data_IF_217799797510
#
_entry.id   IF_217799797510
#
_cell.length_a   1.000
_cell.length_b   1.000
_cell.length_c   1.000
_cell.angle_alpha   90.00
_cell.angle_beta   90.00
_cell.angle_gamma   90.00
#
_symmetry.space_group_name_H-M   'P 1'
#
loop_
_entity.id
_entity.type
_entity.pdbx_description
1 polymer ?
#
# COMPACT_ATOMS: atom_id res chain seq x y z
N UNK A 1 -24.78 14.17 -31.48
CA UNK A 1 -23.76 13.23 -31.72
C UNK A 1 -22.78 13.82 -31.58
N UNK A 2 -22.54 14.24 -30.87
CA UNK A 2 -20.93 15.15 -30.76
C UNK A 2 -20.30 15.68 -29.25
N UNK A 3 -20.74 14.97 -28.63
CA UNK A 3 -20.08 15.16 -26.96
C UNK A 3 -20.02 13.72 -25.92
N UNK A 4 -20.23 12.65 -26.97
CA UNK A 4 -19.22 11.78 -26.10
C UNK A 4 -17.58 11.44 -26.16
N UNK A 5 -17.13 12.16 -26.71
CA UNK A 5 -15.86 11.82 -26.95
C UNK A 5 -15.32 12.42 -25.85
N UNK A 6 -15.32 13.37 -25.12
CA UNK A 6 -14.88 13.84 -23.91
C UNK A 6 -14.43 12.62 -22.58
N UNK A 7 -15.20 12.08 -22.36
CA UNK A 7 -15.09 11.04 -21.11
C UNK A 7 -14.92 10.29 -21.77
N UNK A 8 -14.26 9.72 -22.74
CA UNK A 8 -13.45 8.18 -22.74
C UNK A 8 -11.97 8.79 -22.79
N UNK A 9 -11.56 10.00 -23.33
CA UNK A 9 -10.41 10.32 -23.02
C UNK A 9 -9.29 10.81 -21.80
N UNK A 10 -10.33 10.94 -20.59
CA UNK A 10 -9.83 11.70 -19.67
C UNK A 10 -9.41 10.01 -18.78
N UNK A 11 -10.24 8.79 -18.82
CA UNK A 11 -10.45 7.69 -18.29
C UNK A 11 -9.20 7.10 -18.92
N UNK A 12 -8.46 7.08 -19.94
CA UNK A 12 -7.21 6.49 -20.63
C UNK A 12 -6.13 6.85 -19.57
N UNK A 13 -5.90 8.22 -18.97
CA UNK A 13 -5.30 8.51 -17.54
C UNK A 13 -5.55 8.05 -16.38
N UNK A 14 -6.85 8.15 -15.66
CA UNK A 14 -7.11 7.24 -14.60
C UNK A 14 -7.27 6.08 -14.27
N UNK A 15 -7.62 4.75 -15.61
CA UNK A 15 -7.53 3.74 -15.73
C UNK A 15 -6.14 3.19 -15.29
N UNK A 16 -4.64 4.07 -15.66
CA UNK A 16 -3.56 3.07 -15.68
C UNK A 16 -2.92 3.23 -14.30
N UNK A 17 -4.24 4.01 -13.43
CA UNK A 17 -3.03 3.97 -11.88
C UNK A 17 -3.13 2.40 -11.14
N UNK A 18 -3.90 1.78 -12.07
CA UNK A 18 -3.73 0.36 -11.05
C UNK A 18 -3.97 -0.81 -12.04
N UNK A 19 -2.93 -1.72 -11.88
CA UNK A 19 -2.35 -2.89 -12.49
C UNK A 19 -1.48 -2.71 -14.25
N UNK A 20 -0.42 -2.18 -14.21
CA UNK A 20 0.76 -2.23 -14.97
C UNK A 20 1.86 -2.60 -13.76
N UNK A 21 1.30 -3.88 -13.37
CA UNK A 21 2.97 -4.69 -12.70
C UNK A 21 3.88 -5.12 -13.51
N UNK A 22 5.09 -4.03 -13.73
CA UNK A 22 6.52 -4.61 -13.94
C UNK A 22 7.56 -3.05 -13.50
N UNK A 23 7.07 -3.49 -11.99
CA UNK A 23 7.62 -2.40 -11.15
C UNK A 23 7.69 -2.90 -10.11
N UNK A 24 8.50 -4.13 -9.76
CA UNK A 24 9.04 -4.80 -8.81
C UNK A 24 9.51 -3.99 -6.93
N UNK A 25 8.34 -3.70 -6.73
CA UNK A 25 8.77 -2.87 -5.22
C UNK A 25 7.90 -4.03 -4.36
N UNK A 26 8.88 -4.68 -3.57
CA UNK A 26 8.43 -6.10 -3.05
C UNK A 26 8.66 -4.74 -1.47
N UNK A 27 7.27 -4.88 -1.75
CA UNK A 27 6.37 -4.54 -0.11
C UNK A 27 5.80 -5.39 0.55
N UNK A 28 6.67 -6.05 1.10
CA UNK A 28 6.16 -7.47 2.30
C UNK A 28 7.60 -8.25 2.86
N UNK A 29 8.36 -7.86 2.33
CA UNK A 29 8.86 -8.67 3.96
C UNK A 29 9.99 -7.32 4.72
N UNK A 30 9.80 -7.68 6.15
CA UNK A 30 10.93 -7.06 7.08
C UNK A 30 11.60 -8.09 7.12
N UNK A 31 12.92 -8.13 5.98
CA UNK A 31 14.04 -8.82 6.25
C UNK A 31 14.56 -7.76 6.52
N UNK A 32 14.89 -7.81 8.20
CA UNK A 32 15.50 -7.41 8.91
C UNK A 32 16.72 -6.97 8.45
N UNK A 33 16.68 -5.26 7.85
CA UNK A 33 17.94 -4.60 7.78
C UNK A 33 18.04 -3.74 9.36
N UNK A 34 18.19 -4.94 10.15
CA UNK A 34 18.67 -4.91 11.47
C UNK A 34 20.13 -4.75 11.34
N UNK A 35 20.59 -3.37 10.84
CA UNK A 35 21.97 -3.12 11.03
C UNK A 35 22.49 -3.40 12.34
N UNK A 36 21.99 -4.53 13.33
CA UNK A 36 22.76 -5.06 14.25
C UNK A 36 24.01 -5.88 13.64
N UNK A 37 25.26 -5.50 13.61
CA UNK A 37 26.34 -6.42 13.78
C UNK A 37 25.58 -7.60 14.51
N UNK A 38 25.33 -9.56 14.71
CA UNK A 38 26.24 -9.93 15.06
C UNK A 38 26.91 -10.87 14.71
N UNK A 39 28.33 -10.86 14.84
CA UNK A 39 28.92 -11.94 14.95
C UNK A 39 29.54 -12.26 13.63
N UNK A 40 30.65 -12.30 13.09
CA UNK A 40 31.25 -13.30 12.45
C UNK A 40 31.98 -12.81 11.01
N UNK A 41 32.33 -11.63 10.83
CA UNK A 41 34.04 -11.31 10.04
C UNK A 41 34.72 -12.68 10.24
N UNK A 42 35.50 -13.16 9.53
CA UNK A 42 35.87 -14.26 10.47
C UNK A 42 37.39 -13.49 10.69
N UNK A 43 38.07 -13.71 11.62
CA UNK A 43 39.17 -12.81 12.25
C UNK A 43 40.45 -13.62 11.40
N UNK A 44 40.31 -12.81 10.33
CA UNK A 44 42.20 -12.36 9.55
C UNK A 44 43.26 -11.50 10.34
N UNK A 45 42.77 -11.30 11.66
CA UNK A 45 43.55 -10.79 12.47
C UNK A 45 44.50 -11.67 12.89
N UNK A 46 45.49 -12.28 12.45
CA UNK A 46 46.68 -12.57 12.74
C UNK A 46 47.01 -11.89 14.53
N UNK A 47 47.28 -12.40 15.28
CA UNK A 47 47.66 -12.44 16.62
C UNK A 47 49.10 -11.45 16.58
N UNK A 48 49.62 -10.56 17.78
CA UNK A 48 51.21 -10.73 17.43
C UNK A 48 52.28 -11.76 17.30
N UNK A 49 51.54 -12.82 18.45
CA UNK A 49 52.03 -14.02 18.10
C UNK A 49 52.45 -14.87 17.04
N UNK A 50 50.96 -15.37 16.34
CA UNK A 50 50.85 -15.68 15.40
C UNK A 50 51.77 -14.98 14.22
N UNK A 51 51.88 -14.11 14.31
CA UNK A 51 52.99 -13.30 13.20
C UNK A 51 54.35 -13.28 13.50
N UNK A 52 54.68 -13.43 14.54
CA UNK A 52 56.06 -13.97 14.66
C UNK A 52 55.94 -15.29 14.75
N UNK A 53 55.00 -16.63 14.70
CA UNK A 53 55.46 -17.61 14.17
C UNK A 53 55.36 -17.89 12.72
N UNK A 54 54.69 -17.00 12.15
CA UNK A 54 54.79 -16.78 10.48
C UNK A 54 56.57 -16.07 10.34
N UNK A 55 57.63 -16.06 11.35
CA UNK A 55 58.47 -15.28 10.98
C UNK A 55 58.39 -13.51 10.39
N UNK A 56 57.71 -12.80 10.45
CA UNK A 56 57.18 -11.48 10.58
C UNK A 56 58.69 -11.33 11.56
N UNK A 57 59.24 -9.82 11.16
CA UNK A 57 60.55 -9.17 11.97
C UNK A 57 59.67 -8.31 12.94
N UNK A 58 59.71 -7.68 13.77
CA UNK A 58 59.28 -6.67 14.54
C UNK A 58 58.82 -5.49 13.99
N UNK A 59 60.00 -4.81 12.51
CA UNK A 59 59.52 -3.77 12.13
C UNK A 59 58.59 -4.10 11.07
N UNK A 60 57.76 -4.98 10.77
CA UNK A 60 56.81 -6.12 9.64
C UNK A 60 55.63 -5.86 10.73
N UNK A 61 55.72 -6.01 11.68
CA UNK A 61 54.57 -6.66 12.55
C UNK A 61 54.41 -5.46 13.29
N UNK A 62 54.95 -4.07 13.37
CA UNK A 62 54.90 -2.67 13.85
C UNK A 62 54.50 -1.85 12.55
N UNK A 63 54.83 -2.27 11.32
CA UNK A 63 54.17 -1.68 9.65
C UNK A 63 52.53 -2.33 9.37
N UNK A 64 52.12 -3.60 10.05
CA UNK A 64 51.10 -4.39 9.77
C UNK A 64 49.89 -3.61 11.14
N UNK A 65 50.53 -3.15 12.24
CA UNK A 65 49.84 -2.80 13.26
C UNK A 65 49.28 -0.85 13.02
N UNK A 66 50.08 -0.50 12.58
CA UNK A 66 49.98 1.14 11.94
C UNK A 66 49.08 0.74 10.52
N UNK A 67 49.02 0.16 9.60
CA UNK A 67 48.18 -0.06 8.37
C UNK A 67 46.61 -0.14 9.20
N UNK A 68 46.58 -1.17 10.16
CA UNK A 68 45.48 -1.82 10.82
C UNK A 68 44.61 -0.67 11.10
N UNK A 69 45.21 0.15 11.94
CA UNK A 69 45.07 1.30 12.63
C UNK A 69 44.56 2.38 11.58
N UNK A 70 45.07 2.61 10.33
CA UNK A 70 44.69 3.79 9.23
C UNK A 70 43.59 2.80 8.56
N UNK A 71 43.33 1.71 8.60
CA UNK A 71 42.15 1.13 7.86
C UNK A 71 40.86 1.40 8.71
N UNK A 72 41.47 0.72 10.23
CA UNK A 72 40.04 1.30 10.96
C UNK A 72 39.58 2.69 11.05
N UNK A 73 40.63 4.00 10.94
CA UNK A 73 40.13 4.91 10.73
C UNK A 73 39.47 5.50 9.13
N UNK A 74 39.87 4.90 8.49
CA UNK A 74 38.63 4.87 7.01
C UNK A 74 37.53 4.19 7.09
N UNK A 75 37.76 3.11 7.42
CA UNK A 75 36.39 2.23 7.65
C UNK A 75 35.27 3.61 8.99
N UNK A 76 35.86 3.61 9.99
CA UNK A 76 34.90 4.39 10.80
C UNK A 76 34.44 6.00 10.04
N UNK A 77 35.36 6.42 9.05
CA UNK A 77 35.05 7.35 8.08
C UNK A 77 33.98 7.16 7.08
N UNK A 78 34.13 5.70 6.44
CA UNK A 78 32.83 4.91 5.49
C UNK A 78 31.91 4.93 6.57
N UNK A 79 31.67 4.43 7.24
CA UNK A 79 30.50 4.47 8.40
C UNK A 79 29.49 5.54 8.21
N UNK A 80 30.41 6.68 8.93
CA UNK A 80 29.76 8.27 9.14
C UNK A 80 28.94 8.73 7.81
N UNK A 81 30.33 8.44 6.65
CA UNK A 81 29.39 8.93 5.33
C UNK A 81 28.18 7.96 5.02
N UNK A 82 28.41 6.91 4.89
CA UNK A 82 27.27 5.77 4.79
C UNK A 82 26.06 5.95 5.35
N UNK A 83 26.22 6.10 7.10
CA UNK A 83 24.90 6.80 7.95
C UNK A 83 24.66 8.20 7.23
N UNK A 84 25.16 9.69 6.97
CA UNK A 84 24.85 10.46 6.77
C UNK A 84 24.01 10.26 5.55
N UNK A 85 24.51 9.53 4.35
CA UNK A 85 23.71 9.28 3.12
C UNK A 85 22.39 8.45 3.54
N UNK A 86 22.73 7.21 4.24
CA UNK A 86 21.22 6.77 4.56
C UNK A 86 20.43 8.04 5.22
N UNK A 87 20.48 8.50 6.18
CA UNK A 87 19.33 9.49 6.23
C UNK A 87 19.05 10.75 5.25
N UNK A 88 20.01 11.07 4.62
CA UNK A 88 19.42 11.17 3.31
C UNK A 88 18.83 10.89 2.42
N UNK A 89 18.88 9.76 2.26
CA UNK A 89 17.79 8.44 1.48
C UNK A 89 16.70 8.67 2.17
N UNK A 90 16.72 8.60 4.06
CA UNK A 90 15.14 8.18 4.02
C UNK A 90 14.24 9.62 4.54
N UNK A 91 14.98 10.84 3.98
CA UNK A 91 14.29 11.96 4.14
C UNK A 91 13.79 12.53 3.02
N UNK A 92 14.75 11.80 1.95
CA UNK A 92 13.84 12.03 0.45
C UNK A 92 12.63 10.92 0.16
N UNK A 93 12.73 10.09 0.53
CA UNK A 93 11.68 9.18 0.77
C UNK A 93 10.39 9.44 1.68
N UNK A 94 10.69 10.30 2.65
CA UNK A 94 9.27 10.90 3.03
C UNK A 94 9.06 12.02 2.82
N UNK A 95 9.49 12.78 1.83
CA UNK A 95 9.10 13.66 0.76
C UNK A 95 8.68 13.27 -0.88
N UNK A 96 9.48 12.24 -0.87
CA UNK A 96 8.04 11.55 -2.44
C UNK A 96 7.00 10.99 -2.20
N UNK A 97 7.07 10.37 -0.52
CA UNK A 97 5.82 9.34 -0.03
C UNK A 97 4.74 10.88 0.36
N UNK A 98 5.07 11.90 1.14
CA UNK A 98 4.47 13.16 1.33
C UNK A 98 3.90 13.87 -0.13
N UNK A 99 4.20 14.08 -1.28
CA UNK A 99 4.63 14.55 -2.44
C UNK A 99 3.72 13.71 -3.04
N UNK A 100 3.42 12.24 -3.11
CA UNK A 100 2.68 11.41 -3.74
C UNK A 100 1.26 11.05 -2.80
N UNK A 101 1.23 11.46 -1.60
CA UNK A 101 0.14 11.28 -0.80
C UNK A 101 -1.01 13.19 -1.18
N UNK A 102 0.21 13.87 -1.40
CA UNK A 102 -0.77 15.12 -1.83
C UNK A 102 -1.35 15.18 -3.63
N UNK A 103 -0.78 14.51 -4.38
CA UNK A 103 -0.61 14.06 -5.75
C UNK A 103 -2.19 13.38 -5.30
N UNK A 104 -2.37 11.99 -4.68
CA UNK A 104 -3.43 11.38 -4.91
C UNK A 104 -4.63 12.13 -4.13
N UNK A 105 -4.12 13.06 -3.04
CA UNK A 105 -5.32 13.97 -2.50
C UNK A 105 -5.69 14.88 -3.63
N UNK A 106 -5.17 15.47 -4.48
CA UNK A 106 -5.46 16.40 -5.41
C UNK A 106 -6.45 15.57 -6.90
N UNK A 107 -5.75 14.56 -6.77
CA UNK A 107 -6.27 13.61 -8.07
C UNK A 107 -7.80 12.85 -7.68
N UNK A 108 -8.16 12.70 -6.43
CA UNK A 108 -9.13 11.99 -5.68
C UNK A 108 -9.85 13.08 -5.23
N UNK A 109 -9.67 14.00 -4.05
CA UNK A 109 -10.77 14.78 -3.81
C UNK A 109 -11.11 16.08 -4.11
N UNK A 110 -10.10 16.52 -4.49
CA UNK A 110 -10.77 18.08 -5.36
C UNK A 110 -11.42 18.20 -6.84
N UNK A 111 -10.63 16.49 -7.62
CA UNK A 111 -11.68 16.33 -8.85
C UNK A 111 -13.22 15.93 -8.63
N UNK A 112 -12.97 14.95 -7.47
CA UNK A 112 -14.63 14.74 -7.36
C UNK A 112 -15.30 15.82 -6.70
N UNK A 113 -15.06 16.71 -5.91
CA UNK A 113 -15.70 17.97 -5.72
C UNK A 113 -15.99 18.64 -6.61
N UNK A 114 -15.26 18.70 -7.99
CA UNK A 114 -15.65 19.42 -9.21
C UNK A 114 -16.79 19.01 -9.96
N UNK A 115 -16.62 17.18 -10.25
CA UNK A 115 -17.70 16.48 -10.44
C UNK A 115 -18.61 17.00 -9.85
N UNK A 116 -18.82 17.09 -8.70
CA UNK A 116 -20.29 17.02 -7.25
C UNK A 116 -20.88 18.75 -8.04
N UNK A 117 -19.75 19.32 -8.25
CA UNK A 117 -20.27 20.47 -8.06
C UNK A 117 -21.17 20.87 -9.92
N UNK A 118 -21.36 19.96 -10.77
CA UNK A 118 -20.91 20.23 -12.00
C UNK A 118 -22.29 19.09 -12.98
N UNK A 119 -21.80 17.84 -12.24
CA UNK A 119 -22.85 16.43 -12.47
C UNK A 119 -24.11 16.75 -11.97
N UNK A 120 -25.47 16.53 -12.80
CA UNK A 120 -26.56 16.57 -12.20
C UNK A 120 -26.67 15.31 -11.53
N UNK A 121 -27.59 14.85 -10.75
CA UNK A 121 -27.89 13.35 -9.24
C UNK A 121 -27.76 12.17 -10.33
N UNK A 122 -28.36 12.42 -11.67
CA UNK A 122 -28.00 11.35 -12.73
C UNK A 122 -27.18 10.96 -13.19
N UNK A 123 -26.19 11.95 -13.99
CA UNK A 123 -24.97 11.64 -14.08
C UNK A 123 -24.18 11.08 -13.12
N UNK A 124 -24.20 11.51 -11.96
CA UNK A 124 -23.24 11.28 -10.42
C UNK A 124 -23.49 9.52 -10.52
N UNK A 125 -24.94 9.31 -10.38
CA UNK A 125 -25.19 8.16 -10.01
C UNK A 125 -24.56 7.03 -11.81
N UNK A 126 -24.82 7.23 -12.58
CA UNK A 126 -24.24 6.91 -13.62
C UNK A 126 -22.55 7.01 -13.94
N UNK A 127 -21.95 7.84 -13.20
CA UNK A 127 -20.62 7.61 -13.15
C UNK A 127 -20.20 7.17 -11.93
N UNK A 128 -20.81 6.70 -10.75
CA UNK A 128 -20.64 5.99 -9.78
C UNK A 128 -20.27 4.19 -10.01
N UNK A 129 -21.42 4.12 -10.75
CA UNK A 129 -21.80 2.60 -11.57
C UNK A 129 -21.18 2.33 -12.57
N UNK A 130 -20.32 3.37 -13.38
CA UNK A 130 -19.03 2.94 -13.85
C UNK A 130 -18.06 2.70 -13.22
N UNK A 131 -17.53 3.50 -11.98
CA UNK A 131 -16.40 3.50 -11.22
C UNK A 131 -16.66 2.17 -10.33
N UNK A 132 -17.55 1.65 -9.87
CA UNK A 132 -17.69 0.56 -9.20
C UNK A 132 -17.96 -0.44 -10.05
N UNK A 133 -18.20 -0.76 -11.71
CA UNK A 133 -18.13 -1.94 -13.10
C UNK A 133 -16.51 -1.88 -12.82
N UNK A 134 -15.78 -0.95 -13.27
CA UNK A 134 -14.49 -0.92 -12.95
C UNK A 134 -13.59 -1.44 -12.06
N UNK A 135 -14.18 -0.85 -10.97
CA UNK A 135 -13.26 -1.16 -9.51
C UNK A 135 -13.68 -2.94 -9.55
N UNK A 136 -15.21 -3.42 -9.67
CA UNK A 136 -15.41 -4.83 -10.28
C UNK A 136 -14.55 -5.81 -11.09
N UNK A 137 -14.40 -5.09 -12.26
CA UNK A 137 -13.76 -5.78 -13.19
C UNK A 137 -11.85 -5.81 -12.87
N UNK A 138 -11.39 -4.71 -12.01
CA UNK A 138 -9.83 -4.82 -11.20
C UNK A 138 -9.82 -6.01 -10.48
N UNK A 139 -11.26 -5.83 -9.47
CA UNK A 139 -10.64 -7.11 -8.34
C UNK A 139 -10.88 -8.69 -9.12
N UNK A 140 -11.88 -8.80 -9.88
CA UNK A 140 -12.42 -9.93 -10.89
C UNK A 140 -10.77 -10.34 -11.69
N UNK A 141 -10.07 -9.38 -11.81
CA UNK A 141 -8.48 -9.51 -12.62
C UNK A 141 -7.68 -10.35 -12.25
N UNK A 142 -7.58 -10.56 -10.58
CA UNK A 142 -7.32 -11.20 -9.44
C UNK A 142 -7.60 -12.49 -9.48
N UNK A 143 -8.57 -12.75 -9.86
CA UNK A 143 -9.21 -14.38 -10.28
C UNK A 143 -9.18 -15.02 -11.63
N UNK A 144 -8.98 -13.73 -12.46
CA UNK A 144 -9.16 -14.41 -13.84
C UNK A 144 -8.08 -15.55 -14.33
N UNK A 145 -6.87 -15.48 -13.95
CA UNK A 145 -6.27 -16.35 -14.75
C UNK A 145 -6.16 -17.96 -13.83
N UNK A 146 -6.50 -17.91 -12.52
CA UNK A 146 -6.51 -19.12 -11.78
C UNK A 146 -8.08 -19.58 -11.97
N UNK A 147 -9.23 -19.03 -12.83
CA UNK A 147 -10.53 -19.31 -12.55
C UNK A 147 -10.46 -19.81 -13.93
N UNK A 148 -9.75 -19.02 -15.06
CA UNK A 148 -9.99 -19.04 -16.40
C UNK A 148 -11.50 -18.53 -16.89
N UNK A 149 -11.41 -17.42 -16.08
CA UNK A 149 -12.60 -16.34 -17.04
C UNK A 149 -12.46 -15.98 -17.72
N UNK A 150 -13.60 -16.16 -18.65
CA UNK A 150 -13.90 -15.58 -19.90
C UNK A 150 -13.97 -14.16 -19.81
N UNK A 151 -14.13 -13.28 -20.72
CA UNK A 151 -14.46 -11.86 -20.83
C UNK A 151 -15.98 -11.29 -20.80
N UNK A 152 -16.46 -12.53 -21.16
CA UNK A 152 -18.11 -12.02 -21.20
C UNK A 152 -18.54 -12.83 -19.44
N UNK A 153 -17.80 -13.43 -18.86
CA UNK A 153 -18.08 -14.06 -17.27
C UNK A 153 -17.60 -12.56 -16.47
N UNK A 154 -15.94 -12.04 -17.03
CA UNK A 154 -15.81 -11.00 -16.50
C UNK A 154 -16.96 -9.46 -16.53
N UNK A 155 -17.50 -9.84 -17.49
CA UNK A 155 -18.97 -8.39 -17.74
C UNK A 155 -19.98 -8.86 -16.61
N UNK A 156 -20.76 -10.02 -17.08
CA UNK A 156 -21.29 -10.40 -16.52
C UNK A 156 -21.47 -10.21 -14.86
N UNK A 157 -19.86 -11.06 -14.03
CA UNK A 157 -19.76 -11.33 -12.60
C UNK A 157 -19.94 -9.29 -12.25
N UNK A 158 -18.85 -9.07 -13.01
CA UNK A 158 -18.82 -7.90 -12.52
C UNK A 158 -20.17 -6.63 -12.19
N UNK A 159 -21.02 -6.83 -13.43
CA UNK A 159 -22.20 -6.58 -12.72
C UNK A 159 -23.21 -7.07 -11.43
N UNK A 160 -22.75 -8.04 -11.00
CA UNK A 160 -23.18 -8.48 -9.87
C UNK A 160 -22.74 -8.42 -8.95
N UNK A 161 -21.69 -7.85 -8.69
CA UNK A 161 -20.50 -7.42 -7.83
C UNK A 161 -20.86 -5.88 -7.52
N UNK A 162 -21.27 -4.72 -8.69
CA UNK A 162 -21.63 -3.36 -8.13
C UNK A 162 -22.47 -3.30 -7.43
N UNK A 163 -23.29 -3.78 -6.58
CA UNK A 163 -24.25 -3.86 -5.60
C UNK A 163 -22.95 -3.90 -3.87
N UNK A 164 -22.57 -4.93 -4.09
CA UNK A 164 -21.33 -5.05 -2.93
C UNK A 164 -20.25 -4.30 -2.68
N UNK A 165 -19.62 -2.99 -3.87
CA UNK A 165 -19.07 -1.97 -3.97
C UNK A 165 -19.76 -0.67 -3.85
N UNK A 166 -21.09 -0.53 -4.25
CA UNK A 166 -21.82 0.32 -3.56
C UNK A 166 -22.20 0.14 -2.05
N UNK A 167 -22.48 -0.82 -1.29
CA UNK A 167 -22.98 -1.00 0.01
C UNK A 167 -21.38 -0.23 0.62
N UNK A 168 -20.38 -0.99 0.48
CA UNK A 168 -19.16 -0.64 1.29
C UNK A 168 -18.52 0.58 1.23
N UNK A 169 -18.84 0.90 0.11
CA UNK A 169 -18.19 2.74 -0.71
C UNK A 169 -19.50 3.80 0.58
N UNK A 170 -20.54 3.38 0.52
CA UNK A 170 -21.65 3.86 1.28
C UNK A 170 -21.12 3.53 2.73
N UNK A 171 -20.20 2.57 3.40
CA UNK A 171 -20.18 2.50 4.72
C UNK A 171 -18.57 3.32 5.25
N UNK A 172 -18.08 3.15 4.11
CA UNK A 172 -17.13 4.06 4.44
C UNK A 172 -16.73 5.57 4.41
N UNK A 173 -17.72 6.04 3.55
CA UNK A 173 -18.60 7.29 4.13
C UNK A 173 -19.19 7.72 5.33
N UNK A 174 -19.78 7.31 5.48
CA UNK A 174 -20.67 6.83 6.80
C UNK A 174 -19.00 7.14 7.73
N UNK A 175 -18.32 6.27 7.92
CA UNK A 175 -16.75 6.71 8.54
C UNK A 175 -16.18 7.56 9.08
N UNK A 176 -16.14 8.02 6.68
CA UNK A 176 -15.58 9.67 6.42
C UNK A 176 -16.01 10.58 7.83
N UNK A 177 -17.69 10.67 7.66
CA UNK A 177 -18.50 11.56 7.88
C UNK A 177 -18.37 11.51 9.76
N UNK A 178 -18.44 10.68 10.26
CA UNK A 178 -18.06 10.05 11.73
C UNK A 178 -17.01 10.78 12.15
N UNK A 179 -15.55 11.01 11.30
CA UNK A 179 -14.27 11.26 11.57
C UNK A 179 -14.38 12.87 11.79
N UNK A 180 -14.65 13.30 10.21
CA UNK A 180 -14.73 14.33 10.32
C UNK A 180 -15.81 15.41 11.40
N UNK A 181 -17.02 14.86 11.87
CA UNK A 181 -17.79 15.13 13.06
C UNK A 181 -16.40 15.36 14.68
N UNK A 182 -16.07 13.94 14.38
CA UNK A 182 -15.13 13.97 15.73
C UNK A 182 -13.99 14.85 15.50
N UNK A 183 -13.25 15.39 14.24
CA UNK A 183 -12.29 16.34 14.03
C UNK A 183 -12.90 17.64 14.58
N UNK A 184 -14.16 18.10 13.91
CA UNK A 184 -14.35 19.22 14.18
C UNK A 184 -15.09 19.47 15.69
N UNK A 185 -15.42 18.51 16.84
CA UNK A 185 -16.15 18.57 18.54
C UNK A 185 -14.71 18.97 18.70
N UNK A 186 -13.22 18.19 18.21
CA UNK A 186 -12.00 18.36 18.98
C UNK A 186 -11.34 20.13 18.40
N UNK A 187 -12.09 20.29 17.38
CA UNK A 187 -11.52 21.82 16.97
C UNK A 187 -12.26 23.10 17.52
N UNK A 188 -13.32 22.90 18.20
CA UNK A 188 -14.36 23.76 18.99
C UNK A 188 -13.81 24.96 19.76
N UNK A 189 -14.22 26.05 20.21
CA UNK A 189 -13.45 26.63 21.17
C UNK A 189 -13.88 26.40 22.52
N UNK A 190 -15.03 25.20 22.90
CA UNK A 190 -15.15 24.90 24.17
C UNK A 190 -15.43 22.78 23.99
N UNK A 191 -14.49 22.46 24.38
CA UNK A 191 -14.18 20.99 24.12
C UNK A 191 -15.63 20.48 24.93
N UNK A 192 -16.62 19.46 24.30
CA UNK A 192 -17.55 18.87 25.26
C UNK A 192 -17.09 17.42 25.34
N UNK A 193 -16.37 17.09 26.18
CA UNK A 193 -15.94 16.41 26.61
C UNK A 193 -16.82 14.63 26.41
N UNK A 194 -18.22 14.73 26.79
CA UNK A 194 -19.43 13.99 26.20
C UNK A 194 -19.41 13.73 25.19
N UNK A 195 -19.72 14.62 24.35
CA UNK A 195 -19.88 14.70 22.66
C UNK A 195 -18.67 14.07 22.22
N UNK A 196 -17.34 14.28 22.10
CA UNK A 196 -16.28 14.10 22.14
C UNK A 196 -15.82 12.09 22.42
N UNK A 197 -16.10 11.60 23.30
CA UNK A 197 -16.37 10.53 23.56
C UNK A 197 -17.49 9.47 23.36
N UNK A 198 -18.37 10.34 22.82
CA UNK A 198 -19.69 9.39 22.08
C UNK A 198 -19.54 9.21 20.37
N UNK A 199 -18.69 10.07 20.14
CA UNK A 199 -17.86 10.24 18.64
C UNK A 199 -17.12 9.58 18.25
N UNK A 200 -16.02 9.17 19.58
CA UNK A 200 -15.15 8.36 19.53
C UNK A 200 -15.60 6.86 19.66
N UNK A 201 -16.80 6.58 20.14
CA UNK A 201 -17.54 5.52 20.51
C UNK A 201 -18.05 4.89 19.20
N UNK A 202 -18.63 6.22 18.66
CA UNK A 202 -19.70 6.02 16.98
C UNK A 202 -18.55 5.35 16.25
N UNK A 203 -16.99 6.31 15.95
CA UNK A 203 -16.18 5.91 14.86
C UNK A 203 -15.83 4.76 15.28
N UNK A 204 -15.33 3.80 16.51
CA UNK A 204 -15.10 2.77 16.88
C UNK A 204 -15.93 1.80 16.31
N UNK A 205 -17.27 1.94 16.50
CA UNK A 205 -18.02 0.84 15.82
C UNK A 205 -18.37 0.79 14.97
N UNK A 206 -18.44 1.73 14.08
CA UNK A 206 -18.35 1.86 12.51
C UNK A 206 -16.96 1.36 12.11
N UNK A 207 -16.30 1.33 12.42
CA UNK A 207 -14.76 0.69 12.26
C UNK A 207 -14.29 -0.59 12.62
N UNK A 208 -15.21 -0.70 13.43
CA UNK A 208 -15.12 -2.48 14.24
C UNK A 208 -16.05 -3.00 13.24
N UNK A 209 -16.96 -3.10 12.71
CA UNK A 209 -17.48 -3.90 11.16
C UNK A 209 -16.12 -4.17 10.55
N UNK A 210 -15.86 -5.20 10.18
CA UNK A 210 -15.14 -5.88 9.96
C UNK A 210 -15.08 -5.71 8.26
N UNK A 211 -14.77 -4.60 7.85
CA UNK A 211 -15.73 -4.26 6.35
C UNK A 211 -14.90 -4.78 5.59
N UNK A 212 -13.46 -4.99 5.63
CA UNK A 212 -12.77 -5.67 4.81
C UNK A 212 -13.09 -7.52 4.34
N UNK A 213 -13.30 -8.15 5.73
CA UNK A 213 -13.35 -9.69 5.39
C UNK A 213 -14.49 -9.77 4.76
N UNK A 214 -15.74 -9.05 5.84
CA UNK A 214 -17.10 -9.12 5.48
C UNK A 214 -17.26 -9.21 3.69
N UNK A 215 -16.10 -7.75 2.96
CA UNK A 215 -16.81 -7.70 1.88
C UNK A 215 -16.29 -8.60 0.84
N UNK A 216 -15.10 -9.40 1.45
CA UNK A 216 -14.33 -10.14 0.60
C UNK A 216 -15.75 -11.79 0.56
N UNK A 217 -16.13 -11.85 1.99
CA UNK A 217 -17.15 -12.45 1.85
C UNK A 217 -18.29 -12.43 1.08
N UNK A 218 -18.96 -11.08 0.72
CA UNK A 218 -20.19 -10.99 -0.27
C UNK A 218 -19.50 -10.92 -1.63
N UNK A 219 -18.48 -10.19 -1.87
CA UNK A 219 -17.89 -10.21 -3.01
C UNK A 219 -17.91 -11.88 -3.88
N UNK A 220 -17.33 -12.87 -2.38
CA UNK A 220 -17.07 -13.95 -3.42
C UNK A 220 -18.08 -14.98 -3.22
N UNK A 221 -19.16 -14.34 -2.95
CA UNK A 221 -20.67 -15.27 -2.36
C UNK A 221 -21.14 -14.53 -3.97
N UNK A 222 -21.16 -13.21 -3.82
CA UNK A 222 -21.81 -12.90 -5.65
C UNK A 222 -21.54 -13.38 -6.76
N UNK A 223 -20.08 -13.49 -6.69
CA UNK A 223 -19.18 -13.81 -7.91
C UNK A 223 -19.85 -15.48 -8.19
N UNK A 224 -19.91 -16.15 -7.68
CA UNK A 224 -20.04 -17.77 -7.07
C UNK A 224 -21.41 -18.20 -8.23
N UNK A 225 -22.65 -16.89 -8.06
CA UNK A 225 -23.51 -16.83 -9.13
C UNK A 225 -23.19 -16.62 -10.72
N UNK A 226 -22.06 -16.35 -10.84
CA UNK A 226 -21.43 -16.37 -12.28
C UNK A 226 -20.77 -17.04 -12.65
N UNK A 227 -20.41 -17.78 -12.20
CA UNK A 227 -19.29 -19.36 -12.00
C UNK A 227 -19.73 -20.45 -12.61
N UNK A 228 -19.45 -21.22 -13.58
CA UNK A 228 -19.31 -22.57 -13.90
C UNK A 228 -18.84 -23.75 -12.71
N UNK A 229 -20.01 -24.82 -13.00
CA UNK A 229 -19.52 -25.68 -11.83
C UNK A 229 -17.97 -26.12 -11.48
N UNK A 230 -17.11 -26.23 -12.07
CA UNK A 230 -15.86 -26.83 -12.12
C UNK A 230 -15.11 -25.36 -11.61
N UNK A 231 -15.43 -24.21 -11.65
CA UNK A 231 -14.97 -22.80 -11.32
C UNK A 231 -15.32 -23.09 -9.86
N UNK A 232 -16.56 -23.36 -9.48
CA UNK A 232 -17.04 -23.78 -8.14
C UNK A 232 -16.13 -24.56 -7.38
N UNK A 233 -15.89 -25.46 -8.17
CA UNK A 233 -15.21 -26.63 -6.84
C UNK A 233 -14.01 -25.99 -6.15
N UNK A 234 -13.28 -25.15 -7.41
CA UNK A 234 -12.07 -24.42 -7.23
C UNK A 234 -12.08 -23.87 -6.26
N UNK A 235 -12.69 -23.56 -6.02
CA UNK A 235 -13.60 -22.54 -4.48
C UNK A 235 -13.57 -23.03 -3.79
N UNK A 236 -14.46 -23.61 -3.93
CA UNK A 236 -14.92 -25.01 -2.34
C UNK A 236 -13.42 -25.37 -2.23
N UNK A 237 -12.83 -26.12 -2.78
CA UNK A 237 -11.29 -26.37 -2.28
C UNK A 237 -10.49 -25.54 -1.20
N UNK A 238 -10.34 -24.20 -1.88
CA UNK A 238 -9.35 -23.42 -0.87
C UNK A 238 -9.87 -23.18 0.55
N UNK A 239 -11.67 -22.78 0.67
CA UNK A 239 -12.03 -22.42 2.02
C UNK A 239 -11.90 -23.93 2.79
N UNK A 240 -11.21 -25.20 2.71
CA UNK A 240 -10.88 -26.42 3.77
C UNK A 240 -9.76 -26.68 4.27
N UNK A 241 -8.86 -25.14 3.10
CA UNK A 241 -7.34 -25.11 4.10
C UNK A 241 -7.33 -23.90 4.80
#
# INVERSE_FOLDING_TARGET
MRNQWILAAVWALASHVAVGGEGQWRLGHPSQYQYGYPYGQPATELTVEQQRKLGLSDEQIQRIAELRRELEKERAKLDVQLKAASEAAAAANAEVSRLSQEIRAFSTTRLQKVYDAVLTPEQRKALDQQRYLEQAKAWLRGYQTWLKLTDVQVEDISNLLVPVFEKYAKMDDEVADARERLAELRRADKLDIAAIEKAEKEVEELSKRNVYQQRQEDLMDRMRAGLLPDQLEKIGQMRRH
#
